data_IF_767414543793
#
_entry.id   IF_767414543793
#
_cell.length_a   1.000
_cell.length_b   1.000
_cell.length_c   1.000
_cell.angle_alpha   90.00
_cell.angle_beta   90.00
_cell.angle_gamma   90.00
#
_symmetry.space_group_name_H-M   'P 1'
#
loop_
_entity.id
_entity.type
_entity.pdbx_description
1 polymer ?
#
# COMPACT_ATOMS: atom_id res chain seq x y z
N UNK A 1 8.94 -49.43 -3.67
CA UNK A 1 9.12 -47.91 -4.51
C UNK A 1 8.01 -46.91 -4.58
N UNK A 2 7.33 -46.21 -2.61
CA UNK A 2 6.38 -45.68 -3.02
C UNK A 2 6.86 -44.30 -2.75
N UNK A 3 6.31 -43.21 -3.71
CA UNK A 3 6.63 -41.54 -3.40
C UNK A 3 4.63 -41.46 -3.48
N UNK A 4 4.49 -41.34 -1.98
CA UNK A 4 2.94 -40.45 -1.72
C UNK A 4 3.37 -39.18 -1.96
N UNK A 5 2.82 -38.32 -2.46
CA UNK A 5 3.24 -37.01 -2.38
C UNK A 5 2.37 -36.84 -0.98
N UNK A 6 3.21 -36.91 0.29
CA UNK A 6 2.50 -36.04 1.69
C UNK A 6 3.39 -34.59 1.89
N UNK A 7 2.83 -33.76 1.45
CA UNK A 7 3.18 -32.34 1.88
C UNK A 7 2.93 -32.30 3.41
N UNK A 8 3.52 -32.50 3.77
CA UNK A 8 3.03 -32.58 5.58
C UNK A 8 3.32 -31.06 5.90
N UNK A 9 1.59 -30.49 5.82
CA UNK A 9 1.67 -29.29 6.50
C UNK A 9 1.76 -29.60 7.81
N UNK A 10 3.00 -28.97 8.53
CA UNK A 10 3.12 -29.16 10.18
C UNK A 10 2.75 -26.78 10.83
N UNK A 11 1.28 -26.91 10.22
CA UNK A 11 1.08 -25.61 11.45
C UNK A 11 0.97 -26.16 12.92
N UNK A 12 2.30 -26.00 13.90
CA UNK A 12 2.08 -26.13 14.62
C UNK A 12 1.52 -24.70 15.56
N UNK A 13 0.48 -24.52 15.73
CA UNK A 13 0.00 -23.72 17.00
C UNK A 13 0.40 -22.78 17.83
N UNK A 14 -0.03 -21.42 17.72
CA UNK A 14 0.23 -20.76 18.75
C UNK A 14 1.45 -19.66 18.99
N UNK A 15 1.19 -17.96 18.88
CA UNK A 15 1.55 -17.31 19.30
C UNK A 15 2.88 -16.43 17.90
N UNK A 16 2.48 -16.04 17.16
CA UNK A 16 3.25 -14.88 16.70
C UNK A 16 3.58 -13.81 17.52
N UNK A 17 4.31 -13.98 18.57
CA UNK A 17 4.87 -12.80 19.05
C UNK A 17 6.75 -13.43 19.25
N UNK A 18 6.90 -14.90 18.86
CA UNK A 18 8.04 -15.22 19.50
C UNK A 18 9.15 -15.31 18.07
N UNK A 19 8.61 -14.47 16.72
CA UNK A 19 9.44 -14.99 15.32
C UNK A 19 10.24 -13.69 15.59
N UNK A 20 10.07 -12.35 16.04
CA UNK A 20 11.39 -11.81 16.33
C UNK A 20 12.68 -12.18 17.23
N UNK A 21 13.19 -13.36 18.15
CA UNK A 21 13.49 -13.95 18.82
C UNK A 21 14.29 -14.69 18.36
N UNK A 22 13.79 -15.18 16.88
CA UNK A 22 14.40 -16.79 16.00
C UNK A 22 15.79 -16.04 15.28
N UNK A 23 15.30 -14.96 14.80
CA UNK A 23 16.01 -14.13 13.85
C UNK A 23 17.26 -14.22 14.35
N UNK A 24 17.28 -13.29 15.65
CA UNK A 24 18.75 -13.20 16.31
C UNK A 24 19.76 -14.62 16.88
N UNK A 25 18.92 -15.88 16.54
CA UNK A 25 19.69 -16.78 16.90
C UNK A 25 19.78 -17.62 15.80
N UNK A 26 19.22 -17.12 14.32
CA UNK A 26 19.87 -17.88 13.26
C UNK A 26 21.21 -17.77 12.46
N UNK A 27 22.03 -16.56 12.99
CA UNK A 27 23.18 -16.31 12.29
C UNK A 27 24.05 -17.41 13.14
N UNK A 28 23.74 -18.41 13.89
CA UNK A 28 24.51 -19.78 14.45
C UNK A 28 24.41 -20.91 13.64
N UNK A 29 22.57 -21.19 13.34
CA UNK A 29 22.42 -22.60 13.08
C UNK A 29 22.60 -22.40 11.32
N UNK A 30 23.15 -20.98 10.63
CA UNK A 30 23.49 -20.55 9.14
C UNK A 30 24.56 -21.22 8.84
N UNK A 31 25.79 -21.90 9.34
CA UNK A 31 26.87 -21.94 9.69
C UNK A 31 27.02 -23.90 9.46
N UNK A 32 26.04 -24.60 9.76
CA UNK A 32 25.75 -26.10 10.24
C UNK A 32 24.77 -26.98 8.78
N UNK A 33 24.18 -25.89 8.51
CA UNK A 33 23.44 -26.72 7.39
C UNK A 33 24.47 -27.13 5.79
N UNK A 34 24.47 -28.59 6.03
CA UNK A 34 25.27 -29.46 4.34
C UNK A 34 24.38 -29.46 3.81
N UNK A 35 23.14 -28.79 3.23
CA UNK A 35 22.19 -28.97 1.93
C UNK A 35 23.09 -28.37 0.91
N UNK A 36 22.73 -29.00 -0.13
CA UNK A 36 23.08 -28.30 -1.67
C UNK A 36 22.57 -27.21 -2.04
N UNK A 37 23.61 -26.35 -2.52
CA UNK A 37 23.19 -24.81 -2.38
C UNK A 37 21.58 -24.93 -3.18
N UNK A 38 21.22 -25.01 -4.18
CA UNK A 38 20.01 -25.48 -5.01
C UNK A 38 18.99 -25.34 -4.20
N UNK A 39 19.09 -26.22 -3.53
CA UNK A 39 17.49 -26.50 -2.45
C UNK A 39 17.25 -24.82 -1.73
N UNK A 40 18.75 -24.99 -1.07
CA UNK A 40 18.55 -23.46 0.01
C UNK A 40 18.28 -22.52 -0.63
N UNK A 41 18.84 -22.16 -1.76
CA UNK A 41 18.14 -21.19 -2.56
C UNK A 41 17.08 -20.91 -2.92
N UNK A 42 16.33 -22.39 -3.50
CA UNK A 42 15.10 -22.05 -4.11
C UNK A 42 14.28 -21.69 -2.89
N UNK A 43 14.70 -22.73 -1.32
CA UNK A 43 14.09 -22.38 -0.79
C UNK A 43 13.62 -20.72 0.00
N UNK A 44 14.81 -19.83 -0.17
CA UNK A 44 14.75 -18.36 0.58
C UNK A 44 14.22 -17.71 -0.54
N UNK A 45 14.54 -17.69 -2.32
CA UNK A 45 13.52 -17.34 -3.38
C UNK A 45 12.13 -17.70 -2.89
N UNK A 46 11.50 -18.82 -2.90
CA UNK A 46 9.82 -19.59 -2.63
C UNK A 46 9.55 -19.05 -1.53
N UNK A 47 10.40 -18.42 -0.44
CA UNK A 47 9.63 -17.63 0.32
C UNK A 47 9.61 -15.68 0.48
N UNK A 48 10.55 -15.57 -0.36
CA UNK A 48 10.74 -13.91 -0.78
C UNK A 48 9.64 -14.04 -1.51
N UNK A 49 8.97 -14.87 -2.53
CA UNK A 49 8.05 -14.84 -3.40
C UNK A 49 6.55 -14.94 -3.08
N UNK A 50 6.57 -15.86 -1.63
CA UNK A 50 4.76 -16.12 -1.00
C UNK A 50 5.28 -14.77 -0.03
N UNK A 51 5.99 -14.42 0.60
CA UNK A 51 5.94 -13.68 1.61
C UNK A 51 5.29 -12.07 1.61
N UNK A 52 5.62 -11.38 0.11
CA UNK A 52 5.14 -10.26 0.11
C UNK A 52 4.68 -9.70 -1.62
N UNK A 53 3.35 -10.56 -1.77
CA UNK A 53 2.74 -9.04 -2.78
C UNK A 53 1.10 -9.50 -2.44
N UNK A 54 0.47 -8.68 -1.57
CA UNK A 54 -0.79 -8.20 -1.45
C UNK A 54 -0.99 -7.20 -2.33
N UNK A 55 -1.33 -6.86 -2.86
CA UNK A 55 -1.43 -6.08 -4.17
C UNK A 55 -2.46 -5.14 -3.00
N UNK A 56 -1.62 -3.59 -3.03
CA UNK A 56 -2.63 -3.13 -1.98
C UNK A 56 -4.13 -2.79 -3.08
N UNK A 57 -4.92 -2.68 -1.42
CA UNK A 57 -6.81 -1.86 -2.12
C UNK A 57 -6.82 -0.86 -2.02
N UNK A 58 -7.60 -0.08 -2.95
CA UNK A 58 -8.12 1.08 -2.19
C UNK A 58 -9.65 1.12 -2.29
N UNK A 59 -9.72 1.72 -0.48
CA UNK A 59 -10.68 1.60 0.50
C UNK A 59 -10.99 3.15 0.11
N UNK A 60 -12.24 3.63 0.66
CA UNK A 60 -12.62 5.25 0.56
C UNK A 60 -13.25 5.24 1.70
N UNK A 61 -13.20 6.87 2.43
CA UNK A 61 -13.77 7.11 3.83
C UNK A 61 -14.42 7.59 3.02
N UNK A 62 -15.90 7.29 3.55
CA UNK A 62 -17.02 8.13 3.21
C UNK A 62 -17.40 8.04 1.52
N UNK A 63 -18.00 8.96 0.93
CA UNK A 63 -18.77 9.30 -0.79
C UNK A 63 -17.64 10.44 -1.16
N UNK A 64 -16.79 10.81 -0.16
CA UNK A 64 -15.86 12.31 -0.57
C UNK A 64 -15.14 12.14 -1.68
N UNK A 65 -14.45 11.22 -2.15
CA UNK A 65 -13.75 11.10 -2.90
C UNK A 65 -14.59 10.20 -4.42
N UNK A 66 -15.47 9.49 -4.04
CA UNK A 66 -16.52 9.28 -5.22
C UNK A 66 -17.09 9.79 -5.68
N UNK A 67 -17.83 11.02 -5.12
CA UNK A 67 -18.90 11.67 -5.35
C UNK A 67 -17.96 13.22 -6.25
N UNK A 68 -16.57 13.33 -5.60
CA UNK A 68 -16.08 13.89 -7.56
C UNK A 68 -15.03 13.29 -7.95
N UNK A 69 -15.12 12.04 -8.01
CA UNK A 69 -14.44 11.23 -9.05
C UNK A 69 -15.32 11.10 -10.08
N UNK A 70 -16.92 11.05 -9.79
CA UNK A 70 -17.68 10.83 -10.73
C UNK A 70 -18.16 11.92 -11.28
N UNK A 71 -17.60 13.19 -10.42
CA UNK A 71 -18.24 14.87 -11.40
C UNK A 71 -17.25 14.76 -12.52
N UNK A 72 -15.82 13.73 -12.76
CA UNK A 72 -15.22 14.25 -13.19
C UNK A 72 -15.59 13.97 -15.11
N UNK A 73 -14.91 15.07 -15.99
CA UNK A 73 -14.98 14.44 -16.94
C UNK A 73 -13.90 13.12 -17.61
N UNK A 74 -14.45 12.48 -18.64
CA UNK A 74 -14.05 10.93 -18.97
C UNK A 74 -11.95 10.81 -18.76
N UNK A 75 -11.47 11.94 -19.15
CA UNK A 75 -9.85 11.69 -19.09
C UNK A 75 -9.22 12.09 -18.28
N UNK A 76 -9.68 12.60 -17.15
CA UNK A 76 -9.77 13.03 -16.42
C UNK A 76 -9.63 11.99 -14.99
N UNK A 77 -10.71 11.01 -15.63
CA UNK A 77 -11.14 9.69 -14.69
C UNK A 77 -9.98 8.75 -14.84
N UNK A 78 -9.86 8.72 -16.82
CA UNK A 78 -8.95 7.91 -17.11
C UNK A 78 -7.71 8.10 -16.26
N UNK A 79 -6.87 9.01 -16.09
CA UNK A 79 -5.90 9.67 -15.72
C UNK A 79 -5.31 9.45 -14.13
N UNK A 80 -6.76 9.20 -13.34
CA UNK A 80 -6.76 9.02 -11.62
C UNK A 80 -6.79 7.71 -11.34
N UNK A 81 -7.76 6.94 -12.26
CA UNK A 81 -7.28 5.69 -12.76
C UNK A 81 -6.42 4.92 -12.99
N UNK A 82 -5.64 5.25 -13.68
CA UNK A 82 -4.35 4.96 -13.83
C UNK A 82 -3.08 5.46 -12.67
N UNK A 83 -3.26 6.46 -12.03
CA UNK A 83 -2.47 6.56 -10.38
C UNK A 83 -2.77 5.87 -9.66
N UNK A 84 -4.34 5.44 -9.69
CA UNK A 84 -4.45 4.37 -8.92
C UNK A 84 -4.94 2.86 -8.94
N UNK A 85 -4.33 2.90 -10.01
CA UNK A 85 -3.47 1.10 -10.18
C UNK A 85 -2.54 1.25 -10.31
N UNK A 86 -1.38 2.47 -11.00
CA UNK A 86 -0.08 2.53 -10.11
C UNK A 86 0.44 2.27 -8.84
N UNK A 87 -0.53 2.81 -7.82
CA UNK A 87 -0.50 3.01 -6.44
C UNK A 87 -0.72 1.64 -6.19
N UNK A 88 -1.60 0.58 -6.28
CA UNK A 88 -1.91 -0.79 -6.46
C UNK A 88 -0.66 -1.92 -6.07
N UNK A 89 0.17 -1.66 -7.85
CA UNK A 89 1.17 -2.62 -8.14
C UNK A 89 2.36 -1.97 -7.92
N UNK A 90 2.91 -0.86 -7.79
CA UNK A 90 4.48 -0.60 -7.54
C UNK A 90 4.48 -0.14 -6.02
N UNK A 91 5.62 -0.51 -5.40
CA UNK A 91 5.88 -0.12 -3.80
C UNK A 91 6.54 1.23 -4.05
N UNK A 92 7.34 1.77 -4.79
CA UNK A 92 7.76 2.92 -4.85
C UNK A 92 6.76 3.87 -5.80
N UNK A 93 6.62 4.99 -5.11
CA UNK A 93 6.19 6.10 -5.51
C UNK A 93 6.57 7.15 -6.29
N UNK A 94 5.96 6.87 -7.09
CA UNK A 94 6.75 8.33 -8.57
C UNK A 94 6.40 9.79 -7.19
N UNK A 95 7.34 10.01 -7.65
CA UNK A 95 6.93 11.63 -6.96
C UNK A 95 6.30 12.57 -7.95
N UNK A 96 5.92 12.15 -9.36
CA UNK A 96 5.27 13.30 -9.82
C UNK A 96 3.45 12.86 -9.98
N UNK A 97 3.14 12.08 -9.42
CA UNK A 97 1.98 11.52 -9.01
C UNK A 97 1.76 11.40 -7.73
N UNK A 98 2.56 11.31 -6.78
CA UNK A 98 2.18 11.68 -5.63
C UNK A 98 3.30 12.10 -4.74
N UNK A 99 2.81 12.73 -3.95
CA UNK A 99 3.85 14.15 -2.81
C UNK A 99 3.37 13.43 -1.17
N UNK A 100 4.33 12.97 -0.80
CA UNK A 100 3.92 13.15 0.63
C UNK A 100 3.86 14.82 1.25
N UNK A 101 3.13 15.04 1.77
CA UNK A 101 2.34 16.50 2.90
C UNK A 101 2.92 16.34 3.73
N UNK A 102 2.97 16.01 5.13
CA UNK A 102 2.79 15.72 6.41
C UNK A 102 2.13 14.37 7.02
N UNK A 103 2.28 14.21 8.32
CA UNK A 103 2.01 13.60 9.29
C UNK A 103 1.31 12.44 8.62
N UNK A 104 1.77 11.38 7.52
CA UNK A 104 1.58 10.60 6.81
C UNK A 104 -0.07 10.47 5.82
N UNK A 105 -0.24 12.02 5.72
CA UNK A 105 -0.83 12.52 4.90
C UNK A 105 -0.19 12.53 3.20
N UNK A 106 -0.76 11.75 2.40
CA UNK A 106 -0.28 12.04 1.15
C UNK A 106 -1.59 12.94 0.17
N UNK A 107 -0.68 13.15 -1.13
CA UNK A 107 -1.62 13.89 -2.01
C UNK A 107 -1.14 13.25 -3.44
N UNK A 108 -2.14 13.25 -3.99
CA UNK A 108 -2.66 12.40 -5.27
C UNK A 108 -2.36 13.59 -6.54
N UNK A 109 -1.59 13.69 -7.48
CA UNK A 109 -1.28 14.57 -8.61
C UNK A 109 -1.83 14.33 -10.22
N UNK A 110 -3.11 14.56 -10.29
CA UNK A 110 -3.35 14.43 -11.83
C UNK A 110 -3.80 15.68 -12.40
N UNK A 111 -3.35 15.79 -14.05
CA UNK A 111 -3.08 16.78 -14.82
C UNK A 111 -3.94 16.37 -16.16
N UNK A 112 -5.01 17.07 -16.47
CA UNK A 112 -5.80 16.62 -17.98
C UNK A 112 -6.25 17.98 -18.63
N UNK A 113 -6.05 18.19 -19.62
CA UNK A 113 -6.47 19.42 -20.45
C UNK A 113 -6.70 20.73 -19.70
N UNK A 114 -5.12 21.20 -19.32
CA UNK A 114 -4.92 22.11 -18.31
C UNK A 114 -5.15 22.57 -17.02
N UNK A 115 -6.03 21.00 -16.61
CA UNK A 115 -6.94 21.43 -15.25
C UNK A 115 -6.15 20.51 -14.59
N UNK A 116 -5.86 20.81 -13.13
CA UNK A 116 -5.18 20.09 -12.06
C UNK A 116 -6.10 18.93 -10.69
N UNK A 117 -6.24 18.22 -11.00
CA UNK A 117 -7.19 17.47 -9.67
C UNK A 117 -6.18 16.82 -8.74
N UNK A 118 -6.39 17.31 -7.16
CA UNK A 118 -5.50 16.80 -6.13
C UNK A 118 -6.35 15.71 -5.45
N UNK A 119 -5.94 14.73 -4.98
CA UNK A 119 -6.69 13.76 -3.69
C UNK A 119 -5.90 13.67 -2.81
N UNK A 120 -6.52 13.72 -1.55
CA UNK A 120 -5.87 13.40 -0.45
C UNK A 120 -6.27 11.75 0.29
N UNK A 121 -5.29 10.95 0.45
CA UNK A 121 -4.73 9.62 0.62
C UNK A 121 -3.82 9.21 2.10
N UNK A 122 -4.17 7.98 2.91
CA UNK A 122 -3.51 7.51 4.16
C UNK A 122 -2.91 6.28 3.36
N UNK A 123 -1.88 5.95 3.94
CA UNK A 123 -1.72 4.42 3.98
C UNK A 123 -1.78 3.59 5.23
N UNK A 124 -2.52 2.73 4.98
CA UNK A 124 -3.28 1.47 6.37
C UNK A 124 -3.02 0.59 6.00
N UNK A 125 -2.55 -0.27 7.07
CA UNK A 125 -2.61 -1.54 6.76
C UNK A 125 -1.90 -2.70 5.48
N UNK A 126 -0.97 -1.06 4.68
CA UNK A 126 -0.69 -1.70 3.48
C UNK A 126 -1.83 -1.19 2.58
N UNK A 127 -2.62 -1.34 2.80
CA UNK A 127 -4.26 -0.49 2.19
C UNK A 127 -3.80 1.19 1.26
N UNK A 128 -4.18 1.69 0.16
CA UNK A 128 -4.67 3.07 0.40
C UNK A 128 -6.12 3.09 0.87
N UNK A 129 -6.29 4.11 1.61
CA UNK A 129 -7.70 4.93 2.08
C UNK A 129 -7.72 6.12 1.48
N UNK A 130 -8.48 6.56 0.94
CA UNK A 130 -9.08 7.85 0.17
C UNK A 130 -9.74 8.62 0.80
N UNK A 131 -9.21 9.61 1.53
CA UNK A 131 -9.64 11.04 2.51
C UNK A 131 -10.80 11.50 1.87
N UNK A 132 -10.53 12.51 1.04
CA UNK A 132 -11.39 13.69 0.48
C UNK A 132 -10.44 13.93 -0.73
N UNK A 133 -11.57 14.60 -1.47
CA UNK A 133 -11.11 15.27 -2.69
C UNK A 133 -10.37 16.70 -2.56
N UNK A 134 -9.68 16.57 -3.62
CA UNK A 134 -9.17 17.79 -3.87
C UNK A 134 -9.78 18.71 -4.96
N UNK A 135 -10.14 19.58 -4.30
CA UNK A 135 -10.29 20.85 -5.41
C UNK A 135 -9.73 20.92 -7.13
N UNK A 136 -10.76 21.24 -7.56
CA UNK A 136 -10.34 21.67 -9.11
C UNK A 136 -9.48 23.16 -9.37
N UNK A 137 -8.20 23.30 -9.21
CA UNK A 137 -7.49 24.24 -8.95
C UNK A 137 -7.19 24.98 -10.14
N UNK A 138 -6.63 26.43 -10.76
CA UNK A 138 -5.41 26.81 -11.54
C UNK A 138 -4.63 27.36 -11.13
N UNK A 139 -4.16 26.79 -9.44
CA UNK A 139 -3.18 27.31 -8.84
C UNK A 139 -2.17 25.56 -8.15
N UNK A 140 -0.72 26.16 -8.38
CA UNK A 140 0.23 25.09 -8.24
C UNK A 140 -0.08 24.40 -6.81
N UNK A 141 -0.50 25.73 -5.66
CA UNK A 141 0.02 25.31 -4.19
C UNK A 141 -1.37 24.67 -3.43
N UNK A 142 -1.29 23.78 -2.77
CA UNK A 142 -2.29 23.58 -2.04
C UNK A 142 -2.34 24.50 -0.78
N UNK A 143 -3.91 24.99 -0.43
CA UNK A 143 -3.95 25.85 0.48
C UNK A 143 -4.31 24.92 1.68
N UNK A 144 -3.33 25.21 2.57
CA UNK A 144 -3.45 24.79 4.39
C UNK A 144 -4.80 24.56 5.12
N UNK A 145 -5.45 25.25 4.43
CA UNK A 145 -7.02 24.81 5.03
C UNK A 145 -7.16 23.36 4.48
N UNK A 146 -7.00 22.77 3.05
CA UNK A 146 -7.32 21.72 3.06
C UNK A 146 -6.09 20.32 3.66
N UNK A 147 -4.87 20.90 3.95
CA UNK A 147 -4.25 20.07 4.42
C UNK A 147 -4.79 19.94 5.73
N UNK A 148 -4.96 20.57 6.80
CA UNK A 148 -6.12 20.59 7.75
C UNK A 148 -7.15 19.99 7.64
N UNK A 149 -8.00 19.69 6.82
CA UNK A 149 -9.61 19.30 6.55
C UNK A 149 -8.89 17.98 6.38
N UNK A 150 -7.85 17.13 5.24
CA UNK A 150 -6.54 15.88 5.33
C UNK A 150 -6.53 15.57 6.64
N UNK A 151 -6.38 15.99 7.47
CA UNK A 151 -5.56 15.76 8.75
C UNK A 151 -6.88 15.60 9.41
N UNK A 152 -7.77 16.28 9.57
CA UNK A 152 -9.26 16.10 10.53
C UNK A 152 -9.43 14.95 10.32
N UNK A 153 -10.03 14.62 8.75
CA UNK A 153 -10.50 13.29 8.29
C UNK A 153 -9.48 12.02 8.23
N UNK A 154 -8.32 12.22 8.41
CA UNK A 154 -7.76 11.18 8.64
C UNK A 154 -7.59 10.80 10.39
N UNK A 155 -7.59 11.75 11.23
CA UNK A 155 -8.17 11.19 12.35
C UNK A 155 -9.14 10.51 12.73
N UNK A 156 -10.18 11.05 11.99
CA UNK A 156 -11.78 10.90 12.39
C UNK A 156 -11.71 9.33 11.92
N UNK A 157 -11.19 8.70 10.32
CA UNK A 157 -11.14 7.84 10.06
C UNK A 157 -10.49 6.72 11.23
N UNK A 158 -9.59 6.92 11.87
CA UNK A 158 -8.67 5.99 12.61
C UNK A 158 -9.46 5.97 13.69
N UNK A 159 -10.26 7.54 14.78
CA UNK A 159 -11.53 6.82 15.69
C UNK A 159 -12.82 6.16 15.47
N UNK A 160 -12.79 5.99 14.13
CA UNK A 160 -13.92 5.18 13.21
C UNK A 160 -13.74 3.84 13.32
N UNK A 161 -12.53 3.12 13.11
CA UNK A 161 -11.75 2.12 13.37
C UNK A 161 -12.00 0.95 14.49
N UNK A 162 -12.93 -0.15 14.52
CA UNK A 162 -13.45 -1.16 15.50
C UNK A 162 -12.05 -1.20 16.17
#
# INVERSE_FOLDING_TARGET
MKDKFLIFLYLEKGNFCKAGTIIKNQSKLWLKSKKKPNEVVIYVNFIYICTMRKEREILYYENYFIDFFMSLENGAKKKISYVLDMLKTQERLNKNFVKLIRDGVYELRASHNGNIYRAFFIFDDGNIVMLFNGFQKKTQKTPDSEIEKALKLKNEYYASKP
#
